data_IF_652171716067
#
_entry.id   IF_652171716067
#
_cell.length_a   1.000
_cell.length_b   1.000
_cell.length_c   1.000
_cell.angle_alpha   90.00
_cell.angle_beta   90.00
_cell.angle_gamma   90.00
#
_symmetry.space_group_name_H-M   'P 1'
#
loop_
_entity.id
_entity.type
_entity.pdbx_description
1 polymer ?
#
# COMPACT_ATOMS: atom_id res chain seq x y z
N UNK A 1 21.44 94.76 -13.15
CA UNK A 1 21.99 93.38 -13.61
C UNK A 1 21.61 92.26 -12.69
N UNK A 2 20.21 91.74 -12.82
CA UNK A 2 19.79 90.86 -11.70
C UNK A 2 20.19 89.60 -11.99
N UNK A 3 20.82 88.79 -11.23
CA UNK A 3 20.74 87.50 -11.84
C UNK A 3 19.53 86.37 -11.06
N UNK A 4 18.84 86.23 -11.73
CA UNK A 4 17.96 85.29 -10.99
C UNK A 4 18.13 84.11 -10.85
N UNK A 5 18.34 83.14 -9.87
CA UNK A 5 18.94 82.03 -9.77
C UNK A 5 17.60 80.75 -9.57
N UNK A 6 17.36 80.23 -10.23
CA UNK A 6 16.23 79.28 -10.36
C UNK A 6 16.50 78.43 -9.48
N UNK A 7 15.68 77.65 -7.98
CA UNK A 7 15.70 76.82 -7.36
C UNK A 7 15.29 75.68 -7.90
N UNK A 8 15.37 74.76 -8.22
CA UNK A 8 14.82 73.22 -8.85
C UNK A 8 14.42 72.31 -7.86
N UNK A 9 13.75 72.01 -7.23
CA UNK A 9 13.10 71.44 -5.84
C UNK A 9 13.11 70.02 -6.83
N UNK A 10 14.22 68.87 -6.50
CA UNK A 10 13.58 67.69 -6.80
C UNK A 10 13.05 66.55 -5.87
N UNK A 11 11.92 66.05 -6.23
CA UNK A 11 10.55 65.93 -5.17
C UNK A 11 11.23 64.23 -5.52
N UNK A 12 11.99 63.70 -4.38
CA UNK A 12 11.93 62.14 -3.95
C UNK A 12 11.25 61.56 -3.90
N UNK A 13 10.05 60.98 -4.65
CA UNK A 13 9.18 59.73 -4.72
C UNK A 13 9.67 58.53 -3.82
N UNK A 14 10.03 58.47 -2.65
CA UNK A 14 9.98 56.76 -2.10
C UNK A 14 9.18 56.08 -2.43
N UNK A 15 8.80 55.24 -3.23
CA UNK A 15 7.77 54.09 -3.33
C UNK A 15 8.17 52.90 -2.23
N UNK A 16 7.38 52.82 -0.97
CA UNK A 16 7.55 52.11 0.17
C UNK A 16 7.14 50.48 -0.43
N UNK A 17 7.77 49.92 -1.16
CA UNK A 17 7.05 48.58 -1.34
C UNK A 17 6.81 47.59 -0.55
N UNK A 18 5.62 47.20 0.09
CA UNK A 18 5.20 46.26 1.10
C UNK A 18 5.37 45.57 0.17
N UNK A 19 5.69 44.41 0.69
CA UNK A 19 5.76 43.28 0.58
C UNK A 19 5.09 42.31 1.38
N UNK A 20 4.03 42.14 1.07
CA UNK A 20 3.56 40.73 1.53
C UNK A 20 3.96 39.73 1.86
N UNK A 21 4.55 39.29 2.61
CA UNK A 21 4.60 37.79 2.76
C UNK A 21 2.98 37.16 3.26
N UNK A 22 3.23 36.12 2.14
CA UNK A 22 2.35 35.35 2.02
C UNK A 22 2.40 34.18 3.14
N UNK A 23 1.96 34.02 4.77
CA UNK A 23 2.35 33.45 5.08
C UNK A 23 1.23 31.61 4.78
N UNK A 24 1.77 30.87 3.88
CA UNK A 24 1.50 29.42 3.67
C UNK A 24 1.47 29.20 5.00
N UNK A 25 -0.28 28.72 5.63
CA UNK A 25 -0.30 27.65 6.20
C UNK A 25 -0.01 26.51 6.03
N UNK A 26 0.97 25.57 6.95
CA UNK A 26 1.16 24.49 6.78
C UNK A 26 -0.17 23.75 6.28
N UNK A 27 -0.15 22.95 5.05
CA UNK A 27 -0.99 21.98 4.47
C UNK A 27 -1.40 21.02 5.21
N UNK A 28 -2.67 20.72 5.79
CA UNK A 28 -2.96 19.47 6.54
C UNK A 28 -3.05 18.67 5.75
N UNK A 29 -1.72 17.93 5.90
CA UNK A 29 -1.53 16.79 5.10
C UNK A 29 -3.19 15.86 5.39
N UNK A 30 -3.99 16.06 4.09
CA UNK A 30 -5.72 15.48 3.63
C UNK A 30 -4.92 14.24 4.05
N UNK A 31 -5.36 13.29 4.89
CA UNK A 31 -5.79 11.90 4.99
C UNK A 31 -5.91 10.96 3.76
N UNK A 32 -4.97 10.18 3.74
CA UNK A 32 -5.18 9.56 2.59
C UNK A 32 -6.56 9.19 2.12
N UNK A 33 -7.07 9.34 0.84
CA UNK A 33 -8.64 8.98 0.08
C UNK A 33 -8.32 7.89 -0.16
N UNK A 34 -9.20 6.77 1.42
CA UNK A 34 -9.28 5.44 0.86
C UNK A 34 -10.11 5.19 -0.42
N UNK A 35 -9.33 4.41 -1.54
CA UNK A 35 -9.58 4.07 -2.78
C UNK A 35 -10.92 3.23 -2.26
N UNK A 36 -11.98 3.43 -2.70
CA UNK A 36 -13.06 2.36 -2.68
C UNK A 36 -13.30 1.21 -3.73
N UNK A 37 -13.01 0.13 -3.61
CA UNK A 37 -13.34 -1.44 -4.06
C UNK A 37 -14.73 -1.75 -3.96
N UNK A 38 -14.82 -3.10 -5.78
CA UNK A 38 -16.15 -2.95 -6.09
C UNK A 38 -15.44 -4.42 -6.16
N UNK A 39 -17.08 -5.45 -6.55
CA UNK A 39 -16.63 -6.77 -6.88
C UNK A 39 -15.77 -7.07 -8.14
N UNK A 40 -15.96 -5.92 -9.12
CA UNK A 40 -14.64 -6.25 -10.15
C UNK A 40 -13.65 -6.05 -10.23
N UNK A 41 -13.46 -4.82 -9.20
CA UNK A 41 -12.04 -5.34 -8.47
C UNK A 41 -11.47 -6.48 -8.22
N UNK A 42 -11.70 -6.98 -7.07
CA UNK A 42 -11.43 -8.22 -6.51
C UNK A 42 -11.29 -9.61 -7.64
N UNK A 43 -12.31 -9.61 -8.75
CA UNK A 43 -12.47 -10.07 -10.01
C UNK A 43 -10.98 -10.16 -10.67
N UNK A 44 -10.26 -9.51 -10.59
CA UNK A 44 -8.80 -8.85 -11.02
C UNK A 44 -7.82 -9.69 -10.58
N UNK A 45 -8.19 -10.28 -9.40
CA UNK A 45 -7.14 -11.59 -8.33
C UNK A 45 -7.61 -12.64 -8.57
N UNK A 46 -8.67 -13.18 -9.46
CA UNK A 46 -9.03 -15.17 -9.33
C UNK A 46 -7.48 -15.42 -9.61
N UNK A 47 -6.78 -14.80 -10.64
CA UNK A 47 -5.12 -15.55 -11.02
C UNK A 47 -4.55 -16.20 -10.17
N UNK A 48 -4.77 -15.60 -8.23
CA UNK A 48 -4.50 -16.08 -7.08
C UNK A 48 -5.02 -17.50 -6.85
N UNK A 49 -6.30 -17.94 -7.39
CA UNK A 49 -7.00 -18.97 -7.09
C UNK A 49 -6.33 -20.20 -7.22
N UNK A 50 -5.86 -21.17 -6.02
CA UNK A 50 -5.59 -22.37 -6.02
C UNK A 50 -4.51 -22.39 -5.09
N UNK A 51 -4.04 -23.54 -5.00
CA UNK A 51 -2.80 -24.24 -4.25
C UNK A 51 -1.49 -23.69 -4.08
N UNK A 52 -0.43 -23.23 -3.69
CA UNK A 52 0.59 -22.30 -3.58
C UNK A 52 2.01 -23.08 -2.47
N UNK A 53 2.70 -23.05 -3.18
CA UNK A 53 4.35 -23.46 -2.55
C UNK A 53 5.13 -22.14 -2.50
N UNK A 54 5.35 -22.07 -0.95
CA UNK A 54 6.06 -20.63 -0.47
C UNK A 54 7.35 -20.42 -0.46
N UNK A 55 8.29 -20.13 -0.76
CA UNK A 55 10.11 -20.38 -0.26
C UNK A 55 10.11 -18.52 -0.09
N UNK A 56 10.86 -18.44 1.10
CA UNK A 56 12.09 -17.17 1.61
C UNK A 56 13.17 -17.77 1.48
N UNK A 57 13.94 -16.64 1.59
CA UNK A 57 15.56 -16.69 1.79
C UNK A 57 16.19 -18.00 2.93
N UNK A 58 15.25 -17.39 4.47
CA UNK A 58 15.47 -18.19 5.35
C UNK A 58 14.63 -18.75 6.15
N UNK A 59 13.54 -19.02 5.20
CA UNK A 59 12.49 -19.95 5.86
C UNK A 59 12.16 -21.06 5.22
N UNK A 60 12.03 -21.84 5.84
CA UNK A 60 11.44 -23.22 5.08
C UNK A 60 10.03 -23.15 4.30
N UNK A 61 9.87 -23.82 3.56
CA UNK A 61 8.84 -23.88 2.41
C UNK A 61 7.26 -24.23 3.06
N UNK A 62 6.63 -23.12 2.90
CA UNK A 62 5.58 -23.14 3.23
C UNK A 62 3.92 -23.70 2.45
N UNK A 63 3.16 -23.73 2.50
CA UNK A 63 1.57 -24.13 1.86
C UNK A 63 0.29 -23.50 2.04
N UNK A 64 -0.38 -23.11 0.93
CA UNK A 64 -1.28 -21.97 0.90
C UNK A 64 -2.03 -22.06 -0.15
N UNK A 65 -3.68 -22.50 0.59
CA UNK A 65 -4.59 -22.39 -0.62
C UNK A 65 -5.39 -20.85 -0.62
N UNK A 66 -5.61 -20.56 -1.54
CA UNK A 66 -6.55 -19.59 -2.05
C UNK A 66 -7.59 -19.54 -2.79
N UNK A 67 -8.96 -19.15 -1.94
CA UNK A 67 -9.90 -19.43 -2.71
C UNK A 67 -11.08 -18.38 -2.27
N UNK A 68 -11.91 -18.14 -3.33
CA UNK A 68 -13.03 -17.12 -3.01
C UNK A 68 -14.14 -17.55 -2.37
N UNK A 69 -14.40 -17.50 -1.28
CA UNK A 69 -15.45 -18.06 -0.60
C UNK A 69 -17.05 -17.48 -1.07
N UNK A 70 -17.07 -16.10 -1.36
CA UNK A 70 -18.05 -15.43 -2.19
C UNK A 70 -17.17 -14.36 -3.02
N UNK A 71 -18.08 -13.44 -4.18
CA UNK A 71 -17.51 -12.94 -4.57
C UNK A 71 -16.67 -11.54 -4.04
N UNK A 72 -16.84 -11.25 -2.58
CA UNK A 72 -16.54 -10.57 -1.63
C UNK A 72 -14.96 -10.93 -0.75
N UNK A 73 -15.42 -12.12 -0.93
CA UNK A 73 -14.43 -12.76 0.37
C UNK A 73 -13.57 -13.89 -0.17
N UNK A 74 -11.96 -13.86 0.00
CA UNK A 74 -11.00 -14.24 -0.01
C UNK A 74 -10.57 -14.58 1.04
N UNK A 75 -10.33 -16.43 0.81
CA UNK A 75 -10.01 -17.15 1.90
C UNK A 75 -8.70 -17.63 1.32
N UNK A 76 -7.49 -17.57 2.37
CA UNK A 76 -6.04 -18.48 2.48
C UNK A 76 -5.96 -19.28 3.52
N UNK A 77 -5.96 -20.39 3.17
CA UNK A 77 -6.10 -21.59 4.33
C UNK A 77 -4.45 -22.03 4.31
N UNK A 78 -3.82 -21.50 5.24
CA UNK A 78 -2.63 -22.28 5.76
C UNK A 78 -2.39 -23.91 5.75
N UNK A 79 -1.23 -24.19 5.19
CA UNK A 79 -1.27 -26.03 5.63
C UNK A 79 0.00 -26.24 6.54
N UNK A 80 -0.13 -27.57 7.59
CA UNK A 80 1.12 -27.66 8.46
C UNK A 80 2.18 -28.43 7.27
N UNK A 81 1.94 -28.80 5.85
CA UNK A 81 2.65 -29.39 5.52
C UNK A 81 2.54 -29.57 3.95
N UNK A 82 3.25 -30.45 2.79
CA UNK A 82 3.09 -30.05 1.44
C UNK A 82 1.83 -30.99 0.92
N UNK A 83 1.31 -31.87 2.01
CA UNK A 83 0.51 -33.13 1.75
C UNK A 83 -1.27 -32.49 1.67
N UNK A 84 -0.94 -31.13 2.11
CA UNK A 84 -2.34 -30.75 2.08
C UNK A 84 -3.19 -30.90 2.90
N UNK A 85 -3.44 -32.04 3.96
CA UNK A 85 -4.43 -32.98 4.48
C UNK A 85 -4.67 -31.50 5.77
N UNK A 86 -3.81 -31.14 6.61
CA UNK A 86 -4.15 -30.22 7.80
C UNK A 86 -4.22 -28.85 8.09
N UNK A 87 -5.32 -28.32 7.57
CA UNK A 87 -5.34 -26.39 7.62
C UNK A 87 -4.96 -26.15 8.91
N UNK A 88 -4.49 -25.49 9.49
CA UNK A 88 -3.52 -24.77 10.25
C UNK A 88 -4.18 -23.38 10.98
N UNK A 89 -4.12 -22.52 9.63
CA UNK A 89 -4.54 -21.34 9.76
C UNK A 89 -5.36 -21.04 8.54
N UNK A 90 -6.42 -20.18 9.00
CA UNK A 90 -7.71 -19.76 7.56
C UNK A 90 -7.33 -17.88 7.75
N UNK A 91 -6.95 -17.28 7.17
CA UNK A 91 -7.47 -15.96 7.09
C UNK A 91 -8.25 -15.64 5.98
N UNK A 92 -9.12 -14.62 6.21
CA UNK A 92 -9.97 -13.92 5.04
C UNK A 92 -9.72 -12.69 4.89
N UNK A 93 -9.50 -12.62 3.47
CA UNK A 93 -10.22 -10.99 3.18
C UNK A 93 -11.39 -10.85 2.81
N UNK A 94 -11.68 -9.36 3.21
CA UNK A 94 -12.88 -8.59 3.09
C UNK A 94 -13.64 -8.12 2.07
N UNK A 95 -14.35 -7.96 1.47
CA UNK A 95 -14.58 -6.51 0.39
C UNK A 95 -16.03 -6.24 1.20
N UNK A 96 -15.55 -5.04 2.12
CA UNK A 96 -16.87 -4.57 2.82
C UNK A 96 -16.95 -3.07 2.83
N UNK A 97 -18.02 -2.32 2.57
CA UNK A 97 -18.05 -1.04 2.13
C UNK A 97 -16.98 -0.12 1.18
N UNK A 98 -17.00 -1.03 0.31
CA UNK A 98 -15.79 -0.64 -1.09
C UNK A 98 -14.14 -0.61 -0.28
N UNK A 99 -14.30 -0.99 0.94
CA UNK A 99 -13.01 -1.35 1.59
C UNK A 99 -12.45 -2.99 1.59
N UNK A 100 -11.22 -3.57 1.22
CA UNK A 100 -11.52 -4.90 0.53
C UNK A 100 -9.47 -5.01 1.93
N UNK A 101 -10.07 -5.58 3.19
CA UNK A 101 -9.37 -5.84 4.35
C UNK A 101 -9.37 -7.38 4.91
N UNK A 102 -7.90 -7.95 5.54
CA UNK A 102 -8.37 -8.87 6.55
C UNK A 102 -8.67 -8.98 7.63
N UNK A 103 -9.83 -9.59 8.19
CA UNK A 103 -10.61 -9.54 9.06
C UNK A 103 -9.58 -9.52 10.42
N UNK A 104 -10.42 -9.28 11.24
CA UNK A 104 -9.94 -9.95 12.51
C UNK A 104 -9.58 -8.65 13.88
N UNK A 105 -9.29 -9.36 15.44
CA UNK A 105 -9.25 -8.26 16.11
C UNK A 105 -7.49 -8.37 16.16
N UNK A 106 -6.70 -9.11 15.18
CA UNK A 106 -5.04 -8.87 15.80
C UNK A 106 -4.83 -7.89 14.80
N UNK A 107 -3.70 -8.27 14.27
CA UNK A 107 -3.44 -7.28 12.96
C UNK A 107 -4.48 -6.88 11.98
N UNK A 108 -3.99 -6.09 11.12
CA UNK A 108 -5.01 -5.54 10.27
C UNK A 108 -4.41 -4.84 8.57
N UNK A 109 -4.47 -5.10 7.70
CA UNK A 109 -4.25 -4.31 6.74
C UNK A 109 -5.36 -3.93 5.89
N UNK A 110 -4.98 -2.92 4.95
CA UNK A 110 -6.42 -2.42 3.51
C UNK A 110 -5.70 -2.43 2.66
N UNK A 111 -6.17 -2.91 1.78
CA UNK A 111 -5.66 -2.50 0.69
C UNK A 111 -5.83 -1.53 0.34
N UNK A 112 -5.14 -0.73 -0.90
CA UNK A 112 -4.70 0.51 -1.54
C UNK A 112 -4.49 0.41 -2.92
N UNK A 113 -4.22 -0.96 -3.63
CA UNK A 113 -4.48 -0.82 -4.97
C UNK A 113 -4.86 -2.00 -5.10
N UNK A 114 -5.69 -2.33 -6.41
CA UNK A 114 -5.84 -3.63 -6.95
C UNK A 114 -6.47 -3.42 -8.62
N UNK A 115 -5.32 -4.31 -8.95
CA UNK A 115 -5.14 -4.60 -10.69
C UNK A 115 -5.20 -5.92 -10.70
N UNK A 116 -4.56 -6.35 -11.71
CA UNK A 116 -4.47 -7.48 -12.69
C UNK A 116 -2.94 -7.97 -12.76
N UNK A 117 -1.49 -6.82 -11.77
CA UNK A 117 -0.74 -7.53 -11.60
C UNK A 117 -0.49 -7.43 -10.21
N UNK A 118 -1.73 -7.36 -9.08
CA UNK A 118 -1.76 -8.05 -7.89
C UNK A 118 -2.41 -7.00 -7.25
N UNK A 119 -2.39 -6.84 -5.96
CA UNK A 119 -2.84 -5.97 -4.93
C UNK A 119 -1.94 -5.32 -3.86
N UNK A 120 -1.77 -4.47 -3.08
CA UNK A 120 -0.89 -4.03 -1.87
C UNK A 120 -1.83 -3.57 -1.20
N UNK A 121 -1.22 -3.98 0.35
CA UNK A 121 -1.66 -3.92 1.38
C UNK A 121 -1.15 -3.15 2.26
N UNK A 122 -1.54 -2.06 2.88
CA UNK A 122 -0.94 -1.18 3.94
C UNK A 122 -1.43 -0.98 5.37
N UNK A 123 -0.61 -1.03 6.54
CA UNK A 123 -1.23 -1.25 7.88
C UNK A 123 -2.61 -0.16 8.20
N UNK A 124 -3.52 -1.07 8.86
CA UNK A 124 -4.96 -0.56 9.22
C UNK A 124 -4.75 -0.26 10.67
N UNK A 125 -4.44 -1.33 11.91
CA UNK A 125 -4.26 -1.47 12.48
C UNK A 125 -3.37 -2.34 13.53
N UNK A 126 -3.00 -2.15 14.37
CA UNK A 126 -1.76 -3.08 14.73
C UNK A 126 -0.50 -3.89 13.99
N UNK A 127 -0.79 -3.47 12.64
CA UNK A 127 0.81 -3.77 12.14
C UNK A 127 1.37 -2.87 11.36
N UNK A 128 2.90 -3.47 11.28
CA UNK A 128 4.07 -2.65 11.33
C UNK A 128 4.62 -2.52 10.16
N UNK A 129 3.83 -3.36 8.88
CA UNK A 129 4.41 -3.95 7.46
C UNK A 129 3.27 -3.52 6.58
N UNK A 130 3.77 -3.15 5.78
CA UNK A 130 3.59 -3.10 3.88
C UNK A 130 3.03 -4.39 3.61
N UNK A 131 2.20 -4.96 2.53
CA UNK A 131 2.62 -5.86 1.46
C UNK A 131 2.09 -5.85 0.33
N UNK A 132 2.79 -6.72 -0.61
CA UNK A 132 2.13 -6.64 -2.22
C UNK A 132 2.19 -8.22 -2.70
N UNK A 133 1.26 -8.64 -3.02
CA UNK A 133 1.07 -9.40 -3.89
C UNK A 133 1.41 -9.68 -5.29
N UNK A 134 2.22 -9.99 -5.80
CA UNK A 134 2.66 -9.37 -7.27
C UNK A 134 2.87 -10.63 -8.69
N UNK A 135 1.64 -10.71 -9.43
CA UNK A 135 1.58 -11.51 -9.91
C UNK A 135 2.54 -11.53 -10.89
N UNK A 136 3.78 -12.80 -11.38
CA UNK A 136 4.84 -13.09 -12.27
C UNK A 136 4.25 -13.96 -13.74
N UNK A 137 3.32 -14.31 -13.37
CA UNK A 137 2.69 -15.23 -14.96
C UNK A 137 1.60 -15.96 -13.97
N UNK A 138 0.97 -16.88 -14.52
CA UNK A 138 -0.05 -17.93 -14.42
C UNK A 138 0.05 -18.74 -13.36
N UNK A 139 1.57 -19.20 -13.29
CA UNK A 139 2.20 -20.43 -12.39
C UNK A 139 3.26 -19.77 -11.07
N UNK A 140 3.23 -18.64 -11.21
CA UNK A 140 3.96 -17.87 -10.28
C UNK A 140 3.45 -16.40 -9.62
N UNK A 141 3.95 -15.88 -8.51
CA UNK A 141 3.46 -14.66 -8.00
C UNK A 141 4.82 -14.49 -6.80
N UNK A 142 4.91 -13.21 -6.44
CA UNK A 142 5.85 -12.94 -5.20
C UNK A 142 5.01 -11.81 -4.21
N UNK A 143 5.39 -12.64 -3.10
CA UNK A 143 4.79 -11.89 -1.85
C UNK A 143 5.90 -11.10 -1.26
N UNK A 144 5.47 -9.79 -1.16
CA UNK A 144 6.69 -8.84 -0.73
C UNK A 144 6.33 -7.95 0.52
N UNK A 145 6.44 -7.71 1.42
CA UNK A 145 6.52 -7.29 2.87
C UNK A 145 7.56 -6.30 3.04
N UNK A 146 7.36 -5.31 3.37
CA UNK A 146 8.20 -4.02 3.74
C UNK A 146 7.69 -3.32 4.77
N UNK A 147 8.89 -3.12 6.03
CA UNK A 147 8.99 -2.62 6.89
C UNK A 147 9.39 -1.52 7.07
N UNK A 148 9.09 -0.12 7.15
CA UNK A 148 9.07 1.04 7.30
C UNK A 148 10.81 0.87 8.47
N UNK A 149 11.55 2.36 8.01
CA UNK A 149 12.20 2.96 8.74
C UNK A 149 11.58 3.19 10.30
N UNK A 150 11.83 3.29 11.04
CA UNK A 150 11.31 3.26 12.15
C UNK A 150 12.68 4.03 13.28
N UNK A 151 12.75 4.91 14.37
CA UNK A 151 13.72 5.43 15.00
C UNK A 151 14.97 5.27 14.50
N UNK A 152 15.68 5.83 13.19
CA UNK A 152 16.90 5.54 12.73
C UNK A 152 17.13 3.99 12.34
N UNK A 153 16.57 3.59 12.19
CA UNK A 153 16.62 1.53 11.79
C UNK A 153 16.42 1.90 10.73
N UNK A 154 17.15 1.49 9.66
CA UNK A 154 16.62 0.87 8.28
C UNK A 154 15.48 0.18 8.24
N UNK A 155 14.66 0.48 7.06
CA UNK A 155 13.44 -0.66 7.01
C UNK A 155 13.98 -1.73 6.47
N UNK A 156 13.05 -2.75 5.96
CA UNK A 156 13.59 -3.91 5.93
C UNK A 156 12.69 -4.62 5.10
N UNK A 157 12.94 -5.40 3.85
CA UNK A 157 12.06 -6.22 2.79
C UNK A 157 12.14 -8.31 3.28
N UNK A 158 10.98 -8.58 3.53
CA UNK A 158 11.13 -9.92 2.99
C UNK A 158 10.07 -10.25 1.86
N UNK A 159 10.80 -10.89 1.19
CA UNK A 159 10.34 -11.45 -0.38
C UNK A 159 9.92 -13.11 -0.41
N UNK A 160 8.47 -13.54 -0.58
CA UNK A 160 8.53 -14.53 -0.97
C UNK A 160 8.27 -15.58 -2.54
N UNK A 161 8.42 -16.33 -2.78
CA UNK A 161 8.04 -16.58 -4.27
C UNK A 161 7.15 -17.72 -4.05
N UNK A 162 6.20 -17.35 -4.37
CA UNK A 162 4.78 -18.40 -4.73
C UNK A 162 5.17 -19.36 -6.09
N UNK A 163 4.99 -20.44 -5.84
CA UNK A 163 4.89 -21.61 -6.83
C UNK A 163 3.45 -22.33 -7.05
N UNK A 164 2.67 -22.82 -8.03
CA UNK A 164 1.84 -23.64 -8.90
C UNK A 164 1.74 -24.93 -7.70
N UNK A 165 1.41 -25.37 -6.70
CA UNK A 165 1.46 -26.78 -6.18
C UNK A 165 0.43 -27.64 -6.41
N UNK A 166 0.40 -28.81 -6.33
CA UNK A 166 1.54 -29.83 -7.03
C UNK A 166 2.16 -28.69 -8.39
N UNK A 167 3.84 -29.07 -8.47
CA UNK A 167 3.85 -29.15 -9.92
C UNK A 167 3.42 -30.09 -10.86
N UNK A 168 2.57 -29.61 -12.02
CA UNK A 168 2.35 -30.28 -12.88
C UNK A 168 3.54 -30.68 -14.20
#
# INVERSE_FOLDING_TARGET
MNHLTTFLLLIVATILVWSVQSTQLPQQAQPPQTKKFSVSDLEKLRWIEGTWRGSGDVDAPFFERYRFESETTLAVDAFTDETLKTVEDTTRFELKDGQFTNGGEGSRWIATTIDYQGVTFEPLVKAKNSFRWQRESDNTWTAILKWPVVDGKPGRQRVYKMERWPRK
#
